data_IF_536637465931
#
_entry.id   IF_536637465931
#
_cell.length_a   1.000
_cell.length_b   1.000
_cell.length_c   1.000
_cell.angle_alpha   90.00
_cell.angle_beta   90.00
_cell.angle_gamma   90.00
#
_symmetry.space_group_name_H-M   'P 1'
#
loop_
_entity.id
_entity.type
_entity.pdbx_description
1 polymer ?
#
# COMPACT_ATOMS: atom_id res chain seq x y z
N UNK A 1 -4.08 18.28 1.89
CA UNK A 1 -3.51 17.12 1.79
C UNK A 1 -2.47 16.75 2.95
N UNK A 2 -3.03 16.14 3.56
CA UNK A 2 -2.29 15.46 4.67
C UNK A 2 -0.71 15.39 4.43
N UNK A 3 0.53 15.96 5.12
CA UNK A 3 1.98 15.61 4.83
C UNK A 3 2.30 14.84 6.09
N UNK A 4 3.04 13.56 5.75
CA UNK A 4 3.57 12.64 6.73
C UNK A 4 4.83 11.95 6.06
N UNK A 5 5.47 11.41 7.45
CA UNK A 5 6.39 10.74 6.85
C UNK A 5 6.57 9.11 6.79
N UNK A 6 6.86 8.30 5.39
CA UNK A 6 6.85 7.00 5.70
C UNK A 6 8.44 6.29 5.41
N UNK A 7 8.46 4.97 5.43
CA UNK A 7 9.45 4.24 5.26
C UNK A 7 9.42 3.76 3.56
N UNK A 8 10.67 4.02 3.31
CA UNK A 8 10.45 3.48 1.93
C UNK A 8 11.62 1.72 1.83
N UNK A 9 11.29 1.00 0.62
CA UNK A 9 11.86 -0.12 0.28
C UNK A 9 13.62 -0.05 0.76
N UNK A 10 13.90 1.16 0.78
CA UNK A 10 15.39 1.31 0.48
C UNK A 10 16.06 1.13 1.74
N UNK A 11 15.21 1.61 3.12
CA UNK A 11 15.10 1.60 4.42
C UNK A 11 15.24 3.25 4.97
N UNK A 12 15.63 4.51 3.95
CA UNK A 12 14.99 5.62 4.26
C UNK A 12 13.69 6.00 4.68
N UNK A 13 13.38 7.15 5.50
CA UNK A 13 12.54 7.78 5.54
C UNK A 13 11.93 8.76 4.62
N UNK A 14 10.79 9.11 3.87
CA UNK A 14 10.59 10.28 2.97
C UNK A 14 9.08 11.15 3.30
N UNK A 15 8.74 12.58 3.16
CA UNK A 15 7.60 12.90 3.44
C UNK A 15 7.24 12.86 2.17
N UNK A 16 5.44 12.52 2.55
CA UNK A 16 4.82 12.02 1.18
C UNK A 16 3.11 12.71 1.30
N UNK A 17 2.95 13.40 0.60
CA UNK A 17 1.23 13.11 0.17
C UNK A 17 0.80 12.41 -0.24
N UNK A 18 0.20 11.50 -0.18
CA UNK A 18 -0.79 10.13 -0.47
C UNK A 18 -2.75 10.77 -0.50
N UNK A 19 -3.22 9.71 -1.02
CA UNK A 19 -4.57 9.58 -1.02
C UNK A 19 -4.76 8.57 0.02
N UNK A 20 -5.54 8.63 0.71
CA UNK A 20 -6.19 7.28 1.88
C UNK A 20 -5.88 5.92 0.50
N UNK A 21 -5.82 5.87 -0.51
CA UNK A 21 -6.12 4.29 -1.20
C UNK A 21 -4.12 4.14 -1.54
N UNK A 22 -3.54 5.00 -1.72
CA UNK A 22 -1.92 4.92 -1.74
C UNK A 22 -1.53 4.65 -0.49
N UNK A 23 -1.93 5.55 0.43
CA UNK A 23 -1.31 5.36 1.29
C UNK A 23 -1.72 3.08 2.24
N UNK A 24 -2.73 3.38 1.82
CA UNK A 24 -3.36 1.76 2.46
C UNK A 24 -2.28 0.78 1.27
N UNK A 25 -2.22 1.34 -0.28
CA UNK A 25 -1.25 -0.08 -0.46
C UNK A 25 0.42 0.50 -0.39
N UNK A 26 0.96 1.45 -0.21
CA UNK A 26 2.40 1.42 0.83
C UNK A 26 2.19 0.49 2.65
N UNK A 27 1.25 1.02 2.77
CA UNK A 27 1.41 0.03 4.11
C UNK A 27 1.37 -1.44 3.81
N UNK A 28 0.42 -2.02 2.63
CA UNK A 28 0.47 -3.18 2.44
C UNK A 28 2.10 -3.80 1.66
N UNK A 29 2.33 -2.99 0.99
CA UNK A 29 4.08 -3.19 0.68
C UNK A 29 5.05 -2.88 1.80
N UNK A 30 4.83 -2.00 2.75
CA UNK A 30 5.81 -2.09 3.79
C UNK A 30 5.45 -3.39 4.88
N UNK A 31 4.44 -4.11 4.88
CA UNK A 31 3.88 -5.25 5.36
C UNK A 31 4.59 -6.73 4.92
N UNK A 32 4.49 -6.70 3.88
CA UNK A 32 4.94 -7.78 2.99
C UNK A 32 6.29 -7.59 2.25
N UNK A 33 7.33 -6.58 3.21
CA UNK A 33 8.56 -6.40 3.10
C UNK A 33 8.93 -5.56 1.21
N UNK A 34 7.90 -4.61 1.12
CA UNK A 34 7.96 -4.16 -0.30
C UNK A 34 7.64 -5.25 -1.65
N UNK A 35 7.14 -6.54 -1.66
CA UNK A 35 6.89 -7.28 -2.56
C UNK A 35 5.28 -7.16 -2.91
N UNK A 36 5.06 -6.69 -4.39
CA UNK A 36 3.82 -6.85 -4.50
C UNK A 36 3.20 -8.06 -4.53
N UNK A 37 4.02 -9.21 -5.37
CA UNK A 37 3.44 -10.43 -5.33
C UNK A 37 2.92 -11.08 -4.41
N UNK A 38 3.11 -10.72 -3.30
CA UNK A 38 2.99 -11.30 -1.41
C UNK A 38 2.01 -10.47 -1.13
N UNK A 39 1.76 -9.06 -1.16
CA UNK A 39 1.01 -8.09 -1.14
C UNK A 39 -0.91 -8.99 -2.29
N UNK A 40 -0.15 -9.22 -3.17
CA UNK A 40 -1.62 -9.87 -4.08
C UNK A 40 -2.23 -11.34 -3.28
N UNK A 41 -0.70 -12.06 -2.72
CA UNK A 41 -1.43 -13.27 -2.38
C UNK A 41 -1.20 -13.01 -0.93
N UNK A 42 -1.83 -12.08 0.08
CA UNK A 42 -2.06 -11.76 1.24
C UNK A 42 -3.19 -12.37 1.49
N UNK A 43 -3.10 -13.50 2.65
CA UNK A 43 -4.34 -14.03 3.15
C UNK A 43 -5.13 -13.96 4.15
N UNK A 44 -4.67 -13.04 4.52
CA UNK A 44 -4.80 -11.99 6.31
C UNK A 44 -6.54 -11.26 5.97
N UNK A 45 -7.44 -12.59 5.89
CA UNK A 45 -8.88 -11.86 5.99
C UNK A 45 -9.25 -11.27 7.12
N UNK A 46 -8.44 -10.73 7.94
CA UNK A 46 -8.83 -10.29 9.49
C UNK A 46 -7.98 -9.38 9.63
N UNK A 47 -7.46 -8.37 8.66
CA UNK A 47 -6.48 -7.59 8.30
C UNK A 47 -7.75 -6.44 8.04
N UNK A 48 -8.17 -5.27 8.36
CA UNK A 48 -8.55 -4.38 8.05
C UNK A 48 -8.60 -3.99 6.60
N UNK A 49 -7.20 -3.31 6.09
CA UNK A 49 -6.76 -3.00 5.32
C UNK A 49 -7.16 -4.17 4.00
N UNK A 50 -7.37 -5.71 4.14
CA UNK A 50 -7.87 -6.58 3.06
C UNK A 50 -8.60 -6.04 2.22
N UNK A 51 -9.38 -5.76 2.79
CA UNK A 51 -10.59 -5.14 1.14
C UNK A 51 -10.30 -3.65 0.08
N UNK A 52 -9.10 -3.21 1.46
CA UNK A 52 -8.47 -1.71 0.27
C UNK A 52 -7.14 -2.11 -0.39
N UNK A 53 -6.06 -3.48 -0.54
CA UNK A 53 -5.17 -3.34 -0.89
C UNK A 53 -5.10 -3.68 -2.04
N UNK A 54 -6.14 -3.98 -2.71
CA UNK A 54 -6.17 -3.59 -4.38
C UNK A 54 -6.40 -1.73 -4.53
N UNK A 55 -6.24 -1.54 -5.58
CA UNK A 55 -6.02 -0.13 -5.91
C UNK A 55 -7.34 -0.58 -7.23
N UNK A 56 -8.76 -0.51 -6.95
CA UNK A 56 -9.86 -0.74 -8.00
C UNK A 56 -9.79 0.32 -8.64
N UNK A 57 -8.54 0.95 -9.30
CA UNK A 57 -9.37 1.42 -10.66
C UNK A 57 -9.51 0.75 -11.75
N UNK A 58 -10.73 1.12 -11.85
CA UNK A 58 -11.54 0.56 -13.07
C UNK A 58 -11.67 1.06 -14.36
N UNK A 59 -10.75 2.00 -14.60
CA UNK A 59 -10.08 2.50 -15.54
C UNK A 59 -8.90 2.13 -16.29
N UNK A 60 -8.21 1.22 -15.79
CA UNK A 60 -7.15 0.49 -16.27
C UNK A 60 -7.40 -0.83 -16.36
N UNK A 61 -8.36 -1.26 -17.23
CA UNK A 61 -8.54 -2.18 -18.46
C UNK A 61 -7.14 -1.86 -19.81
N UNK A 62 -6.21 -2.58 -19.96
CA UNK A 62 -5.46 -1.91 -20.83
C UNK A 62 -5.90 -2.50 -22.37
#
# INVERSE_FOLDING_TARGET
MIKHTIRSKDGRTKVVSLTPIEAIRHQCLECMGWSEHDVDHCTDKRCPLFPYRFETNPECKG
#
